data_IF_187457786721
#
_entry.id   IF_187457786721
#
_cell.length_a   1.000
_cell.length_b   1.000
_cell.length_c   1.000
_cell.angle_alpha   90.00
_cell.angle_beta   90.00
_cell.angle_gamma   90.00
#
_symmetry.space_group_name_H-M   'P 1'
#
loop_
_entity.id
_entity.type
_entity.pdbx_description
1 polymer ?
#
# COMPACT_ATOMS: atom_id res chain seq x y z
N UNK A 1 49.83 14.83 6.38
CA UNK A 1 48.74 15.89 6.11
C UNK A 1 47.64 14.74 5.39
N UNK A 2 46.62 15.17 4.80
CA UNK A 2 45.94 14.25 3.61
C UNK A 2 46.47 14.78 2.64
N UNK A 3 46.31 14.72 1.11
CA UNK A 3 46.91 14.75 0.14
C UNK A 3 45.60 15.55 -0.39
N UNK A 4 45.51 16.52 -0.83
CA UNK A 4 44.84 17.15 -1.96
C UNK A 4 44.14 16.59 -2.80
N UNK A 5 42.91 16.71 -3.76
CA UNK A 5 42.76 16.27 -4.86
C UNK A 5 43.63 17.81 -5.83
N UNK A 6 43.59 18.83 -5.67
CA UNK A 6 44.74 19.87 -6.24
C UNK A 6 45.76 19.61 -6.77
N UNK A 7 46.58 18.44 -6.11
CA UNK A 7 47.76 18.45 -6.32
C UNK A 7 47.26 17.41 -7.21
N UNK A 8 46.70 16.32 -7.83
CA UNK A 8 46.58 15.78 -8.78
C UNK A 8 47.35 16.05 -10.15
N UNK A 9 47.83 15.35 -10.34
CA UNK A 9 48.68 15.20 -11.93
C UNK A 9 47.55 14.51 -13.19
N UNK A 10 46.77 13.36 -12.87
CA UNK A 10 45.86 12.54 -13.04
C UNK A 10 44.80 12.14 -12.02
N UNK A 11 43.54 11.95 -12.49
CA UNK A 11 42.48 11.43 -12.34
C UNK A 11 42.05 10.13 -12.66
N UNK A 12 41.83 8.93 -12.11
CA UNK A 12 41.01 7.71 -13.07
C UNK A 12 39.96 7.57 -12.51
N UNK A 13 38.84 7.56 -13.07
CA UNK A 13 37.22 7.61 -12.86
C UNK A 13 36.81 6.47 -13.68
N UNK A 14 35.87 5.64 -13.21
CA UNK A 14 34.76 4.86 -13.75
C UNK A 14 33.49 4.53 -13.05
N UNK A 15 32.28 4.37 -13.52
CA UNK A 15 31.16 4.16 -12.83
C UNK A 15 30.81 2.95 -14.18
N UNK A 16 29.78 2.97 -12.71
CA UNK A 16 29.02 1.13 -13.15
C UNK A 16 27.60 1.60 -12.31
N UNK A 17 26.19 0.57 -12.92
CA UNK A 17 25.27 0.23 -12.41
C UNK A 17 25.79 -0.41 -10.54
N UNK A 18 25.22 -0.32 -9.52
CA UNK A 18 25.58 -1.32 -8.44
C UNK A 18 24.99 -2.67 -8.76
N UNK A 19 24.09 -2.89 -9.40
CA UNK A 19 23.92 -4.07 -9.57
C UNK A 19 24.70 -4.64 -10.57
N UNK A 20 25.43 -4.40 -11.30
CA UNK A 20 26.09 -4.94 -12.58
C UNK A 20 25.27 -5.02 -13.88
N UNK A 21 24.00 -4.61 -13.81
CA UNK A 21 23.47 -4.35 -15.41
C UNK A 21 24.17 -3.10 -16.45
N UNK A 22 24.50 -3.75 -17.53
CA UNK A 22 24.49 -2.78 -18.66
C UNK A 22 23.32 -1.74 -19.03
N UNK A 23 22.07 -2.19 -18.88
CA UNK A 23 21.32 -1.04 -19.29
C UNK A 23 20.26 -1.28 -18.11
N UNK A 24 20.13 -0.67 -16.73
CA UNK A 24 19.90 -0.85 -15.96
C UNK A 24 18.20 0.23 -16.26
N UNK A 25 17.30 -0.18 -15.36
CA UNK A 25 15.91 0.37 -15.81
C UNK A 25 15.16 1.04 -14.66
N UNK A 26 14.79 1.82 -14.62
CA UNK A 26 13.84 2.79 -13.19
C UNK A 26 12.22 3.51 -13.99
N UNK A 27 11.68 3.56 -12.53
CA UNK A 27 10.67 4.58 -13.34
C UNK A 27 10.92 6.07 -13.26
N UNK A 28 10.79 6.68 -13.92
CA UNK A 28 10.56 8.24 -14.00
C UNK A 28 9.37 8.74 -13.25
N UNK A 29 9.54 8.35 -12.09
CA UNK A 29 8.23 8.47 -11.05
C UNK A 29 9.28 9.90 -10.05
N UNK A 30 10.31 9.90 -10.06
CA UNK A 30 10.76 11.18 -9.14
C UNK A 30 11.26 10.72 -7.77
N UNK A 31 11.27 9.32 -7.76
CA UNK A 31 11.21 8.11 -5.89
C UNK A 31 11.98 7.52 -6.35
N UNK A 32 11.57 6.58 -7.67
CA UNK A 32 12.34 5.19 -7.88
C UNK A 32 13.94 5.88 -7.76
N UNK A 33 14.92 5.62 -7.35
CA UNK A 33 16.48 5.66 -7.66
C UNK A 33 17.33 4.24 -8.00
N UNK A 34 18.41 4.56 -8.81
CA UNK A 34 19.09 3.50 -8.94
C UNK A 34 20.82 4.11 -8.70
N UNK A 35 21.02 2.97 -7.90
CA UNK A 35 22.60 2.75 -7.04
C UNK A 35 23.14 2.93 -8.17
N UNK A 36 24.32 4.12 -8.36
CA UNK A 36 25.83 4.03 -9.14
C UNK A 36 26.97 3.91 -8.44
N UNK A 37 27.50 3.54 -8.82
CA UNK A 37 28.71 3.04 -7.86
C UNK A 37 30.07 3.89 -8.87
N UNK A 38 30.72 5.09 -8.61
CA UNK A 38 31.57 5.32 -9.09
C UNK A 38 33.01 5.12 -8.55
N UNK A 39 33.90 4.48 -9.00
CA UNK A 39 35.29 4.16 -8.14
C UNK A 39 36.22 5.49 -8.57
N UNK A 40 37.19 5.54 -7.99
CA UNK A 40 38.33 7.09 -8.42
C UNK A 40 39.45 7.00 -7.61
N UNK A 41 40.53 7.28 -8.59
CA UNK A 41 41.67 7.30 -8.31
C UNK A 41 42.54 8.60 -8.45
N UNK A 42 43.15 9.21 -7.47
CA UNK A 42 43.87 10.22 -8.08
C UNK A 42 45.74 10.09 -7.97
N UNK A 43 46.07 10.74 -8.97
CA UNK A 43 47.63 10.50 -9.20
C UNK A 43 48.66 11.69 -8.94
N UNK A 44 49.68 11.61 -8.48
CA UNK A 44 50.57 12.70 -8.61
C UNK A 44 52.04 12.32 -9.13
N UNK A 45 52.33 13.07 -10.30
CA UNK A 45 53.84 12.54 -10.67
C UNK A 45 54.58 13.30 -9.83
N UNK A 46 55.58 12.68 -9.07
CA UNK A 46 56.53 13.28 -8.78
C UNK A 46 57.82 12.46 -9.24
N UNK A 47 58.81 12.85 -9.39
CA UNK A 47 60.04 12.46 -10.19
C UNK A 47 60.05 11.78 -11.66
N UNK A 48 58.55 11.74 -11.99
CA UNK A 48 58.47 11.02 -13.01
C UNK A 48 57.65 9.46 -12.92
N UNK A 49 57.53 9.45 -11.63
CA UNK A 49 56.61 8.45 -11.26
C UNK A 49 55.28 8.46 -10.34
N UNK A 50 54.58 7.95 -10.73
CA UNK A 50 52.96 8.39 -10.64
C UNK A 50 53.00 7.67 -9.05
N UNK A 51 52.59 8.33 -8.52
CA UNK A 51 52.22 7.94 -6.92
C UNK A 51 50.41 8.03 -6.68
N UNK A 52 50.06 7.26 -5.79
CA UNK A 52 48.54 7.10 -5.85
C UNK A 52 48.25 8.37 -4.81
N UNK A 53 47.32 8.56 -4.59
CA UNK A 53 47.04 9.76 -3.30
C UNK A 53 45.85 9.05 -2.83
N UNK A 54 46.34 9.50 -1.45
CA UNK A 54 45.25 9.52 -0.17
C UNK A 54 44.71 10.73 -0.14
N UNK A 55 43.62 10.20 -0.75
CA UNK A 55 42.37 11.57 -0.89
C UNK A 55 40.99 11.27 -0.12
N UNK A 56 40.68 12.30 1.03
CA UNK A 56 39.53 11.98 2.08
C UNK A 56 38.44 11.83 1.14
N UNK A 57 37.40 10.71 1.57
CA UNK A 57 36.12 10.60 0.86
C UNK A 57 35.58 11.80 1.01
N UNK A 58 35.51 12.79 1.61
CA UNK A 58 34.50 14.47 1.87
C UNK A 58 35.12 14.76 0.88
N UNK A 59 36.20 15.02 0.38
CA UNK A 59 37.13 15.50 -0.66
C UNK A 59 36.68 15.37 -1.96
N UNK A 60 36.62 13.96 -1.89
CA UNK A 60 35.74 12.93 -3.24
C UNK A 60 34.73 13.72 -3.37
N UNK A 61 33.79 13.30 -2.71
CA UNK A 61 32.26 13.84 -2.51
C UNK A 61 32.12 15.04 -3.07
N UNK A 62 32.68 16.09 -2.36
CA UNK A 62 32.98 17.92 -3.25
C UNK A 62 33.06 17.57 -4.44
N UNK A 63 33.90 16.98 -5.62
CA UNK A 63 34.57 17.33 -6.58
C UNK A 63 33.94 16.56 -7.21
N UNK A 64 33.35 15.18 -6.56
CA UNK A 64 32.55 14.66 -8.23
C UNK A 64 31.35 14.60 -8.19
N UNK A 65 30.56 14.64 -9.24
CA UNK A 65 29.13 14.76 -9.56
C UNK A 65 29.22 14.08 -10.74
N UNK A 66 27.43 13.13 -11.09
CA UNK A 66 27.32 12.59 -12.10
C UNK A 66 26.86 13.95 -13.38
N UNK A 67 26.89 13.52 -14.47
CA UNK A 67 26.71 14.39 -15.62
C UNK A 67 25.97 13.88 -17.13
N UNK A 68 25.27 14.06 -17.70
CA UNK A 68 25.30 13.42 -18.98
C UNK A 68 26.37 13.51 -20.16
N UNK A 69 26.47 12.10 -20.67
CA UNK A 69 27.58 11.76 -20.97
C UNK A 69 27.92 11.64 -22.37
N UNK A 70 26.75 12.79 -23.30
CA UNK A 70 26.79 13.29 -24.61
C UNK A 70 27.26 14.71 -24.32
N UNK A 71 27.12 15.44 -23.31
CA UNK A 71 27.31 16.74 -23.33
C UNK A 71 28.61 17.72 -22.25
N UNK A 72 29.11 16.44 -20.89
CA UNK A 72 29.38 16.51 -19.83
C UNK A 72 28.45 17.70 -18.90
N UNK A 73 27.33 18.27 -19.01
CA UNK A 73 26.21 19.09 -17.74
C UNK A 73 26.24 18.34 -16.77
N UNK A 74 26.66 19.13 -15.86
CA UNK A 74 26.14 18.55 -14.52
C UNK A 74 24.93 18.28 -14.60
N UNK A 75 24.44 16.45 -13.91
CA UNK A 75 22.53 16.97 -13.62
C UNK A 75 22.84 17.82 -11.96
N UNK A 76 21.12 17.66 -11.76
CA UNK A 76 21.12 18.60 -10.55
C UNK A 76 21.26 17.66 -9.06
N UNK A 77 21.90 18.04 -8.45
CA UNK A 77 22.05 17.26 -6.83
C UNK A 77 20.11 17.81 -6.55
N UNK A 78 19.91 16.70 -5.92
CA UNK A 78 18.04 16.88 -4.99
C UNK A 78 17.36 17.80 -5.63
N UNK A 79 17.69 17.91 -6.82
CA UNK A 79 16.73 18.17 -8.42
C UNK A 79 15.30 17.97 -8.07
N UNK A 80 14.14 18.25 -8.58
CA UNK A 80 12.59 18.19 -8.52
C UNK A 80 12.22 17.60 -9.70
N UNK A 81 12.54 18.22 -10.88
CA UNK A 81 12.57 17.54 -12.35
C UNK A 81 14.18 17.15 -12.78
N UNK A 82 13.78 16.34 -14.42
CA UNK A 82 14.88 16.14 -15.31
C UNK A 82 15.55 15.00 -14.70
N UNK A 83 16.76 14.65 -15.01
CA UNK A 83 17.79 13.71 -14.58
C UNK A 83 18.44 14.42 -13.44
N UNK A 84 18.82 13.79 -12.13
CA UNK A 84 19.11 14.23 -11.06
C UNK A 84 19.75 13.03 -10.30
N UNK A 85 20.32 13.44 -9.34
CA UNK A 85 21.41 12.53 -8.30
C UNK A 85 20.86 13.07 -7.01
N UNK A 86 20.99 12.22 -5.82
CA UNK A 86 20.88 12.33 -4.59
C UNK A 86 22.34 11.26 -4.00
N UNK A 87 23.22 11.87 -3.01
CA UNK A 87 23.90 11.09 -1.99
C UNK A 87 23.49 9.89 -1.00
N UNK A 88 22.44 10.58 -1.25
CA UNK A 88 21.39 9.37 0.26
C UNK A 88 20.61 8.80 -0.59
N UNK A 89 20.82 7.45 -0.08
CA UNK A 89 19.56 6.05 -0.49
C UNK A 89 18.27 6.50 0.10
N UNK A 90 17.31 6.75 -0.73
CA UNK A 90 16.20 6.41 -0.09
C UNK A 90 15.57 4.79 -0.34
N UNK A 91 14.09 4.53 0.22
CA UNK A 91 13.55 3.58 0.40
C UNK A 91 13.24 2.76 -1.08
N UNK A 92 12.91 3.44 -2.20
CA UNK A 92 12.70 2.72 -3.08
C UNK A 92 13.84 3.11 -4.60
N UNK A 93 15.23 2.89 -3.83
CA UNK A 93 16.53 2.34 -4.52
C UNK A 93 16.44 0.70 -4.60
N UNK A 94 15.91 0.83 -6.02
CA UNK A 94 15.75 -0.50 -6.99
C UNK A 94 15.48 -0.64 -8.09
N UNK A 95 16.43 -1.31 -9.01
CA UNK A 95 15.85 -1.40 -10.62
C UNK A 95 14.85 -2.12 -10.76
N UNK A 96 14.32 -1.96 -12.11
CA UNK A 96 13.61 -2.85 -12.91
C UNK A 96 14.19 -4.34 -13.08
N UNK A 97 13.49 -5.22 -12.89
CA UNK A 97 14.11 -6.46 -13.14
C UNK A 97 13.67 -6.55 -14.64
N UNK A 98 14.08 -6.49 -15.54
CA UNK A 98 13.40 -6.98 -16.36
C UNK A 98 13.63 -8.42 -16.99
N UNK A 99 12.32 -9.43 -17.05
CA UNK A 99 12.67 -10.73 -16.75
C UNK A 99 13.15 -11.58 -17.87
N UNK A 100 13.46 -10.16 -19.13
CA UNK A 100 14.00 -11.00 -20.41
C UNK A 100 15.60 -11.46 -20.53
N UNK A 101 16.11 -11.55 -19.18
CA UNK A 101 17.68 -11.35 -18.70
C UNK A 101 17.62 -13.20 -17.81
N UNK A 102 17.95 -14.42 -18.24
CA UNK A 102 17.70 -15.58 -17.70
C UNK A 102 18.74 -14.93 -16.45
N UNK A 103 18.17 -15.36 -15.47
CA UNK A 103 18.66 -15.14 -13.74
C UNK A 103 19.87 -16.39 -14.04
N UNK A 104 21.05 -15.47 -13.57
CA UNK A 104 21.98 -15.85 -13.31
C UNK A 104 21.70 -14.62 -11.46
N UNK A 105 20.79 -15.19 -11.01
CA UNK A 105 20.62 -15.08 -9.44
C UNK A 105 21.56 -15.63 -9.17
N UNK A 106 22.72 -14.98 -8.28
CA UNK A 106 23.41 -14.80 -7.44
C UNK A 106 23.27 -13.22 -6.30
N UNK A 107 22.00 -14.37 -5.55
CA UNK A 107 22.25 -13.19 -4.29
C UNK A 107 23.09 -14.09 -3.41
N UNK A 108 24.27 -13.57 -3.90
CA UNK A 108 25.69 -13.37 -3.35
C UNK A 108 25.68 -11.89 -2.57
N UNK A 109 25.51 -11.55 -1.52
CA UNK A 109 26.00 -10.42 -1.09
C UNK A 109 27.84 -10.54 -1.47
N UNK A 110 28.42 -9.66 -1.73
CA UNK A 110 29.41 -9.92 -2.41
C UNK A 110 30.64 -9.88 -1.50
N UNK A 111 30.86 -11.60 -1.82
CA UNK A 111 31.90 -12.14 -0.65
C UNK A 111 33.54 -11.76 -0.87
N UNK A 112 33.91 -11.17 -0.16
CA UNK A 112 35.35 -10.06 -0.35
C UNK A 112 36.49 -11.23 -0.65
N UNK A 113 36.30 -11.59 -1.83
CA UNK A 113 37.44 -12.92 -2.13
C UNK A 113 38.74 -11.58 -1.53
N UNK A 114 39.72 -11.86 -1.01
CA UNK A 114 41.01 -10.85 -0.48
C UNK A 114 41.89 -11.78 -1.69
N UNK A 115 41.82 -11.56 -2.70
CA UNK A 115 42.76 -11.27 -3.98
C UNK A 115 43.85 -10.20 -3.40
N UNK A 116 44.65 -10.09 -2.15
CA UNK A 116 45.61 -9.24 -1.88
C UNK A 116 46.80 -9.21 -2.95
N UNK A 117 46.83 -8.55 -3.80
CA UNK A 117 48.01 -8.16 -4.34
C UNK A 117 47.54 -6.79 -5.26
N UNK A 118 47.85 -5.67 -4.81
CA UNK A 118 48.28 -4.73 -5.15
C UNK A 118 46.99 -3.87 -4.36
N UNK A 119 46.74 -3.07 -3.55
CA UNK A 119 46.04 -2.12 -3.11
C UNK A 119 46.81 -0.73 -3.57
N UNK A 120 46.46 -0.47 -4.69
CA UNK A 120 46.30 1.15 -4.95
C UNK A 120 44.79 1.05 -3.75
N UNK A 121 44.65 2.70 -3.61
CA UNK A 121 43.44 3.06 -2.89
C UNK A 121 42.68 3.51 -3.25
N UNK A 122 41.73 2.82 -4.34
CA UNK A 122 40.42 2.95 -4.44
C UNK A 122 39.34 3.32 -4.16
N UNK A 123 38.75 4.74 -4.02
CA UNK A 123 37.74 5.26 -2.87
C UNK A 123 36.29 4.75 -4.11
N UNK A 124 35.84 4.01 -3.25
CA UNK A 124 34.16 3.97 -4.26
C UNK A 124 33.05 4.39 -2.97
N UNK A 125 32.54 5.33 -4.22
CA UNK A 125 31.03 6.40 -3.96
C UNK A 125 29.69 6.36 -4.69
N UNK A 126 29.20 6.04 -3.85
CA UNK A 126 27.42 5.91 -4.43
C UNK A 126 26.90 7.12 -4.86
N UNK A 127 25.95 7.20 -5.79
CA UNK A 127 25.47 8.27 -5.99
C UNK A 127 23.68 7.48 -6.57
N UNK A 128 22.92 7.75 -6.15
CA UNK A 128 21.35 7.68 -6.49
C UNK A 128 20.76 8.52 -7.01
N UNK A 129 20.76 7.54 -8.70
CA UNK A 129 19.94 8.23 -9.75
C UNK A 129 18.34 8.72 -9.82
N UNK A 130 18.17 9.29 -10.15
CA UNK A 130 16.75 9.63 -9.99
C UNK A 130 15.98 10.33 -11.61
N UNK A 131 14.74 10.07 -12.10
CA UNK A 131 14.32 11.37 -12.92
C UNK A 131 12.80 11.38 -13.22
N UNK A 132 12.35 12.34 -13.37
CA UNK A 132 10.82 12.21 -13.95
C UNK A 132 10.89 12.33 -15.33
N UNK A 133 11.85 12.33 -16.14
CA UNK A 133 11.56 12.13 -17.94
C UNK A 133 11.65 10.64 -18.33
N UNK A 134 11.10 9.74 -19.12
CA UNK A 134 11.25 8.76 -19.55
C UNK A 134 12.20 8.74 -20.82
N UNK A 135 13.01 9.33 -21.05
CA UNK A 135 13.90 9.20 -21.91
C UNK A 135 15.18 8.72 -21.29
N UNK A 136 15.41 7.65 -22.17
CA UNK A 136 16.79 6.86 -22.20
C UNK A 136 18.18 8.09 -21.97
N UNK A 137 19.15 8.09 -20.89
CA UNK A 137 20.58 8.57 -20.77
C UNK A 137 21.45 7.93 -20.62
N UNK A 138 22.57 8.49 -20.95
CA UNK A 138 23.77 7.84 -20.40
C UNK A 138 24.43 8.80 -19.78
N UNK A 139 24.60 8.44 -18.15
CA UNK A 139 25.31 9.11 -17.47
C UNK A 139 26.39 8.89 -17.56
N UNK A 140 27.39 9.76 -17.39
CA UNK A 140 29.04 9.77 -17.09
C UNK A 140 29.21 10.45 -15.25
N UNK A 141 30.81 10.36 -15.27
CA UNK A 141 31.01 10.82 -13.77
C UNK A 141 31.72 12.06 -14.18
N UNK A 142 31.88 13.14 -13.72
CA UNK A 142 32.97 14.30 -13.83
C UNK A 142 33.71 14.37 -12.43
N UNK A 143 34.66 14.68 -12.04
CA UNK A 143 35.48 15.26 -11.06
C UNK A 143 36.41 17.10 -11.51
N UNK A 144 35.41 18.14 -10.75
CA UNK A 144 36.16 19.14 -10.66
C UNK A 144 36.80 19.54 -9.75
N UNK A 145 38.18 20.01 -9.44
CA UNK A 145 39.11 20.45 -8.71
C UNK A 145 38.79 21.84 -8.12
N UNK A 146 39.22 22.85 -7.20
CA UNK A 146 38.96 24.46 -7.01
C UNK A 146 40.27 25.04 -7.53
N UNK A 147 41.16 24.52 -8.40
CA UNK A 147 42.08 24.92 -8.97
C UNK A 147 41.39 24.80 -10.43
N UNK A 148 40.42 24.18 -11.03
CA UNK A 148 39.79 24.52 -12.38
C UNK A 148 40.13 23.37 -12.93
N UNK A 149 40.90 21.98 -12.48
CA UNK A 149 40.90 21.10 -13.40
C UNK A 149 39.67 20.07 -13.31
N UNK A 150 39.47 19.69 -14.76
CA UNK A 150 38.41 19.49 -14.85
C UNK A 150 38.89 17.49 -15.24
N UNK A 151 38.06 16.69 -14.93
CA UNK A 151 37.88 15.17 -15.21
C UNK A 151 36.80 14.36 -15.47
N UNK A 152 36.75 14.23 -16.78
CA UNK A 152 35.26 13.33 -16.75
C UNK A 152 35.57 11.60 -17.87
N UNK A 153 34.16 10.99 -17.50
CA UNK A 153 33.82 9.77 -18.81
C UNK A 153 33.49 10.47 -19.74
N UNK A 154 32.58 11.70 -19.70
CA UNK A 154 31.88 11.75 -20.93
C UNK A 154 32.43 11.80 -22.10
N UNK A 155 31.64 12.08 -23.22
CA UNK A 155 31.61 11.26 -24.52
C UNK A 155 32.90 12.20 -25.60
N UNK A 156 32.89 13.74 -25.83
CA UNK A 156 33.23 14.62 -25.77
C UNK A 156 35.05 15.29 -24.65
N UNK A 157 35.12 14.31 -23.87
CA UNK A 157 36.63 14.64 -23.70
C UNK A 157 37.82 14.20 -24.18
N UNK A 158 38.11 15.05 -24.64
CA UNK A 158 39.50 14.59 -25.05
C UNK A 158 41.04 13.88 -24.33
N UNK A 159 41.14 12.88 -24.58
CA UNK A 159 42.35 12.11 -23.93
C UNK A 159 41.38 10.93 -22.65
N UNK A 160 40.54 10.81 -22.08
CA UNK A 160 40.43 10.11 -21.24
C UNK A 160 39.54 8.84 -21.18
N UNK A 161 38.94 7.99 -20.21
CA UNK A 161 38.50 6.91 -20.46
C UNK A 161 36.85 7.38 -20.73
N UNK A 162 36.86 6.48 -21.78
CA UNK A 162 35.48 7.00 -22.04
C UNK A 162 34.32 5.81 -21.55
N UNK A 163 33.63 6.00 -20.21
CA UNK A 163 32.61 5.26 -19.71
C UNK A 163 31.29 5.99 -19.28
N UNK A 164 30.31 5.51 -19.29
CA UNK A 164 29.39 5.64 -18.90
C UNK A 164 27.98 4.19 -18.52
N UNK A 165 27.19 4.83 -17.47
CA UNK A 165 26.11 3.96 -17.58
C UNK A 165 24.71 4.40 -18.43
N UNK A 166 24.51 3.57 -19.58
CA UNK A 166 22.86 3.42 -20.09
C UNK A 166 21.43 3.55 -18.99
N UNK A 167 20.92 4.54 -19.02
CA UNK A 167 20.08 3.82 -18.09
C UNK A 167 18.78 4.88 -19.08
N UNK A 168 17.73 3.33 -18.66
CA UNK A 168 16.32 3.19 -19.47
C UNK A 168 15.26 3.84 -18.30
N UNK A 169 14.76 5.15 -18.91
CA UNK A 169 13.91 5.45 -17.74
C UNK A 169 12.55 5.05 -18.43
N UNK A 170 11.73 4.46 -17.89
CA UNK A 170 9.92 4.10 -18.25
C UNK A 170 8.77 4.80 -17.25
N UNK A 171 7.80 4.91 -17.93
CA UNK A 171 6.43 5.95 -17.31
C UNK A 171 6.49 5.15 -15.74
N UNK A 172 6.40 5.63 -14.56
CA UNK A 172 5.54 5.66 -13.64
C UNK A 172 4.06 4.73 -13.90
N UNK A 173 4.15 3.86 -12.83
CA UNK A 173 2.73 3.03 -12.40
C UNK A 173 1.99 4.36 -11.84
N UNK A 174 1.01 4.24 -12.46
CA UNK A 174 -0.41 4.83 -12.16
C UNK A 174 -1.52 4.31 -11.41
N UNK A 175 -1.70 3.74 -10.24
CA UNK A 175 -2.56 3.16 -9.20
C UNK A 175 -4.01 3.39 -9.09
N UNK A 176 -4.35 4.78 -10.11
CA UNK A 176 -5.39 5.80 -10.10
C UNK A 176 -6.10 4.20 -11.03
N UNK A 177 -5.47 3.39 -11.63
CA UNK A 177 -6.67 2.68 -12.68
C UNK A 177 -6.33 1.23 -11.92
N UNK A 178 -7.77 0.53 -12.09
CA UNK A 178 -8.10 -0.79 -11.57
C UNK A 178 -7.20 -1.86 -12.04
N UNK A 179 -7.05 -1.50 -13.59
CA UNK A 179 -6.41 -2.66 -14.08
C UNK A 179 -4.64 -3.33 -13.30
N UNK A 180 -4.39 -2.29 -12.08
CA UNK A 180 -2.89 -2.96 -11.47
C UNK A 180 -3.32 -3.84 -10.25
N UNK A 181 -4.30 -3.73 -10.06
CA UNK A 181 -5.38 -4.66 -8.60
C UNK A 181 -5.93 -5.42 -9.25
N UNK A 182 -5.60 -6.78 -7.99
CA UNK A 182 -6.53 -7.38 -8.56
C UNK A 182 -7.46 -8.39 -6.71
N UNK A 183 -8.81 -8.62 -6.72
CA UNK A 183 -9.44 -9.09 -5.72
C UNK A 183 -9.04 -10.32 -5.36
N UNK A 184 -8.94 -11.11 -4.44
CA UNK A 184 -8.88 -12.27 -3.96
C UNK A 184 -9.77 -12.74 -2.56
N UNK A 185 -10.81 -12.87 -2.77
CA UNK A 185 -12.01 -13.11 -1.90
C UNK A 185 -11.78 -14.23 -1.38
N UNK A 186 -11.47 -14.38 0.10
CA UNK A 186 -11.49 -15.63 0.79
C UNK A 186 -12.42 -16.12 1.14
N UNK A 187 -12.87 -17.54 1.85
CA UNK A 187 -13.80 -17.82 2.10
C UNK A 187 -14.62 -17.47 3.19
N UNK A 188 -15.93 -17.17 3.41
CA UNK A 188 -16.87 -17.11 4.59
C UNK A 188 -16.22 -17.68 5.79
N UNK A 189 -15.94 -17.18 7.14
CA UNK A 189 -15.37 -17.49 8.39
C UNK A 189 -16.80 -18.04 9.56
N UNK A 190 -17.27 -18.79 9.71
CA UNK A 190 -18.19 -18.34 10.77
C UNK A 190 -17.67 -18.19 12.25
N UNK A 191 -17.98 -17.27 12.58
CA UNK A 191 -17.75 -16.72 14.25
C UNK A 191 -19.04 -17.20 15.37
N UNK A 192 -19.88 -17.31 14.65
CA UNK A 192 -20.57 -18.00 15.48
C UNK A 192 -22.41 -18.51 15.13
N UNK A 193 -23.14 -19.42 15.53
CA UNK A 193 -24.04 -19.94 15.40
C UNK A 193 -25.50 -19.69 16.60
N UNK A 194 -26.13 -19.96 16.36
CA UNK A 194 -27.98 -19.91 17.23
C UNK A 194 -27.86 -18.51 18.00
N UNK A 195 -27.99 -17.26 17.64
CA UNK A 195 -28.36 -16.12 17.85
C UNK A 195 -29.90 -16.08 17.63
N UNK A 196 -30.45 -15.45 18.19
CA UNK A 196 -31.82 -15.49 18.96
C UNK A 196 -32.46 -14.31 18.22
N UNK A 197 -33.61 -14.33 18.01
CA UNK A 197 -34.76 -13.39 17.25
C UNK A 197 -35.56 -13.09 18.59
N UNK A 198 -35.96 -11.85 18.62
CA UNK A 198 -37.32 -11.44 19.60
C UNK A 198 -38.19 -11.37 17.82
N UNK A 199 -39.29 -12.04 17.73
CA UNK A 199 -40.84 -11.33 17.47
C UNK A 199 -41.57 -10.53 18.49
N UNK A 200 -41.63 -9.25 18.49
CA UNK A 200 -42.40 -8.37 19.19
C UNK A 200 -43.74 -8.24 18.67
N UNK A 201 -45.12 -9.21 19.11
CA UNK A 201 -45.78 -9.57 18.56
C UNK A 201 -46.29 -8.51 20.09
N UNK A 202 -47.11 -7.31 20.37
CA UNK A 202 -47.27 -7.06 21.28
C UNK A 202 -48.32 -7.98 22.12
N UNK A 203 -48.08 -8.04 23.11
CA UNK A 203 -48.08 -9.48 23.89
C UNK A 203 -48.16 -10.82 23.88
N UNK A 204 -46.94 -11.15 23.57
CA UNK A 204 -46.94 -12.59 23.50
C UNK A 204 -45.59 -12.41 24.19
N UNK A 205 -46.03 -13.41 25.40
CA UNK A 205 -44.41 -14.35 25.86
C UNK A 205 -43.67 -15.21 25.40
N UNK A 206 -44.07 -15.56 24.53
CA UNK A 206 -43.02 -16.76 23.94
C UNK A 206 -42.31 -16.78 22.83
N UNK A 207 -41.16 -16.89 22.84
CA UNK A 207 -40.06 -17.04 22.11
C UNK A 207 -39.92 -17.76 20.55
N UNK A 208 -39.62 -17.48 19.29
CA UNK A 208 -39.54 -18.27 18.12
C UNK A 208 -38.27 -18.54 18.39
N UNK A 209 -37.13 -19.50 18.23
CA UNK A 209 -35.91 -19.77 18.27
C UNK A 209 -35.34 -20.20 16.75
N UNK A 210 -34.90 -19.25 16.09
CA UNK A 210 -34.38 -19.49 14.88
C UNK A 210 -33.14 -19.02 14.89
N UNK A 211 -31.68 -19.65 14.50
CA UNK A 211 -30.47 -20.03 14.03
C UNK A 211 -29.93 -18.99 13.19
N UNK A 212 -29.45 -17.86 13.49
CA UNK A 212 -29.26 -16.86 12.48
C UNK A 212 -27.51 -17.40 12.68
N UNK A 213 -26.36 -16.80 11.52
CA UNK A 213 -25.33 -17.24 11.24
C UNK A 213 -24.61 -15.72 11.23
N UNK A 214 -23.53 -15.80 12.08
CA UNK A 214 -22.45 -14.65 11.88
C UNK A 214 -21.54 -14.92 11.68
N UNK A 215 -20.72 -14.42 10.26
CA UNK A 215 -19.32 -14.92 9.82
C UNK A 215 -18.62 -13.87 8.87
N UNK A 216 -18.00 -13.64 8.60
CA UNK A 216 -16.80 -12.80 8.22
C UNK A 216 -16.15 -13.42 7.04
N UNK A 217 -15.91 -12.61 5.94
CA UNK A 217 -15.12 -12.82 4.70
C UNK A 217 -13.57 -11.54 4.88
N UNK A 218 -12.51 -12.06 4.61
CA UNK A 218 -11.42 -10.91 4.12
C UNK A 218 -11.13 -11.58 2.15
N UNK A 219 -11.21 -10.01 2.07
CA UNK A 219 -10.99 -9.86 0.58
C UNK A 219 -9.53 -8.78 0.71
N UNK A 220 -8.44 -9.64 -0.26
CA UNK A 220 -7.66 -9.00 0.02
C UNK A 220 -7.42 -8.26 -1.68
N UNK A 221 -6.68 -6.99 -1.47
CA UNK A 221 -6.45 -6.24 -2.45
C UNK A 221 -4.81 -6.09 -3.06
N UNK A 222 -4.40 -6.82 -3.92
CA UNK A 222 -2.99 -6.92 -4.31
C UNK A 222 -2.50 -5.95 -5.70
N UNK A 223 -1.03 -5.82 -6.05
CA UNK A 223 -1.09 -5.40 -7.28
C UNK A 223 -1.11 -6.77 -8.40
N UNK A 224 -1.23 -6.15 -8.93
CA UNK A 224 -1.48 -6.97 -10.29
C UNK A 224 -0.50 -7.75 -10.96
N UNK A 225 0.65 -6.56 -11.02
CA UNK A 225 2.00 -6.34 -11.73
C UNK A 225 3.25 -7.39 -10.48
N UNK A 226 2.67 -8.16 -9.27
CA UNK A 226 3.76 -8.69 -8.40
C UNK A 226 4.31 -7.81 -7.34
N UNK A 227 3.87 -7.03 -7.55
CA UNK A 227 5.12 -5.84 -6.52
C UNK A 227 4.18 -5.30 -5.37
N UNK A 228 5.03 -4.43 -4.04
CA UNK A 228 4.97 -5.03 -3.02
C UNK A 228 3.98 -3.95 -2.48
N UNK A 229 3.26 -3.84 -1.92
CA UNK A 229 2.91 -2.22 -1.34
C UNK A 229 3.39 -2.14 0.02
N UNK A 230 4.52 -1.20 -0.06
CA UNK A 230 4.88 -0.34 0.48
C UNK A 230 3.90 0.34 1.81
N UNK A 231 3.10 1.32 0.89
CA UNK A 231 2.57 2.09 2.09
C UNK A 231 1.10 2.29 1.67
N UNK A 232 0.09 2.37 2.40
CA UNK A 232 -1.67 2.05 1.88
C UNK A 232 -2.09 3.08 3.34
N UNK A 233 -3.08 4.02 2.83
CA UNK A 233 -4.09 4.65 3.60
C UNK A 233 -5.11 5.04 3.27
N UNK A 234 -6.58 5.09 3.83
CA UNK A 234 -7.27 5.17 3.61
C UNK A 234 -7.85 7.32 3.66
N UNK A 235 -8.11 7.41 2.13
CA UNK A 235 -8.31 9.28 1.86
C UNK A 235 -9.31 9.49 2.09
N UNK A 236 -10.41 8.56 1.97
CA UNK A 236 -12.03 8.87 2.54
C UNK A 236 -12.57 7.29 2.91
N UNK A 237 -13.27 7.42 3.81
CA UNK A 237 -14.59 6.29 4.10
C UNK A 237 -15.59 6.16 3.32
N UNK A 238 -15.82 7.22 2.71
CA UNK A 238 -17.19 7.44 2.29
C UNK A 238 -18.45 8.07 2.92
N UNK A 239 -17.44 8.54 4.27
CA UNK A 239 -18.59 8.80 5.73
C UNK A 239 -18.13 10.24 5.76
N UNK A 240 -18.84 11.16 5.62
CA UNK A 240 -18.38 13.03 6.18
C UNK A 240 -17.95 12.64 7.63
N UNK A 241 -17.07 13.47 7.74
CA UNK A 241 -16.14 14.04 9.33
C UNK A 241 -17.32 14.68 10.19
N UNK A 242 -18.93 14.83 9.24
CA UNK A 242 -19.61 15.58 10.17
C UNK A 242 -20.94 14.45 10.74
N UNK A 243 -20.70 13.66 10.21
CA UNK A 243 -21.14 12.11 10.21
C UNK A 243 -21.17 11.75 11.86
N UNK A 244 -22.45 11.61 12.45
CA UNK A 244 -22.20 11.07 14.11
C UNK A 244 -21.73 9.75 14.13
N UNK A 245 -20.27 9.64 14.70
CA UNK A 245 -20.24 7.92 15.06
C UNK A 245 -21.07 7.50 15.99
N UNK A 246 -22.84 6.88 15.61
CA UNK A 246 -23.33 6.83 16.93
C UNK A 246 -23.21 5.17 16.98
N UNK A 247 -22.86 5.03 17.88
CA UNK A 247 -22.95 3.54 18.51
C UNK A 247 -24.18 2.86 18.31
N UNK A 248 -24.64 1.64 17.72
CA UNK A 248 -25.46 1.01 17.28
C UNK A 248 -26.92 1.36 17.72
N UNK A 249 -27.50 1.95 18.88
CA UNK A 249 -28.69 2.01 19.20
C UNK A 249 -28.96 3.62 19.47
N UNK A 250 -28.29 4.80 19.11
CA UNK A 250 -28.39 6.20 19.71
C UNK A 250 -29.28 6.74 18.67
N UNK A 251 -30.28 7.05 18.41
CA UNK A 251 -31.42 8.12 17.88
C UNK A 251 -31.97 7.66 16.54
N UNK A 252 -31.61 6.08 16.40
CA UNK A 252 -33.29 6.12 15.45
C UNK A 252 -32.40 5.92 13.69
N UNK A 253 -30.86 5.83 13.78
CA UNK A 253 -30.54 5.91 12.43
C UNK A 253 -29.35 5.04 12.55
N UNK A 254 -29.57 3.95 11.52
CA UNK A 254 -28.31 2.96 11.18
C UNK A 254 -26.95 3.60 11.01
N UNK A 255 -25.86 2.50 11.46
CA UNK A 255 -24.30 2.99 11.28
C UNK A 255 -23.93 2.68 10.05
N UNK A 256 -23.10 3.11 9.51
CA UNK A 256 -22.72 3.33 8.07
C UNK A 256 -22.56 1.60 7.46
N UNK A 257 -22.26 1.47 6.33
CA UNK A 257 -22.11 0.45 5.30
C UNK A 257 -23.06 -1.21 5.96
N UNK A 258 -24.34 -1.16 6.54
CA UNK A 258 -25.14 -1.84 6.48
C UNK A 258 -25.82 -2.29 5.26
N UNK A 259 -25.58 -3.27 4.60
CA UNK A 259 -26.58 -3.45 3.48
C UNK A 259 -26.86 -4.84 3.23
N UNK A 260 -28.67 -4.70 2.95
CA UNK A 260 -29.12 -5.85 3.01
C UNK A 260 -29.11 -6.28 1.40
N UNK A 261 -28.90 -7.81 1.74
CA UNK A 261 -28.68 -8.70 0.27
C UNK A 261 -29.96 -9.47 0.47
N UNK A 262 -30.42 -9.28 -0.65
CA UNK A 262 -31.91 -10.63 -0.90
C UNK A 262 -30.67 -11.44 -2.08
N UNK A 263 -31.20 -12.72 -1.81
CA UNK A 263 -30.91 -13.74 -2.62
C UNK A 263 -31.47 -14.18 -4.23
N UNK A 264 -32.21 -12.98 -3.97
CA UNK A 264 -33.67 -13.26 -5.25
C UNK A 264 -34.12 -11.74 -4.95
N UNK A 265 -34.40 -11.15 -5.84
CA UNK A 265 -35.80 -9.95 -5.86
C UNK A 265 -37.13 -10.52 -6.06
N UNK A 266 -37.21 -11.55 -6.47
CA UNK A 266 -38.47 -12.32 -6.65
C UNK A 266 -38.15 -13.76 -5.23
N UNK A 267 -38.35 -13.28 -4.27
CA UNK A 267 -38.23 -13.58 -3.08
C UNK A 267 -38.79 -15.34 -2.67
N UNK A 268 -39.45 -16.15 -3.49
CA UNK A 268 -39.81 -17.29 -3.76
C UNK A 268 -39.42 -18.34 -3.13
N UNK A 269 -37.70 -18.40 -3.40
CA UNK A 269 -36.88 -19.74 -2.78
C UNK A 269 -36.59 -19.34 -1.35
N UNK A 270 -36.82 -18.78 -0.56
CA UNK A 270 -36.63 -18.46 0.98
C UNK A 270 -35.18 -18.65 1.46
N UNK A 271 -33.95 -18.72 0.60
CA UNK A 271 -32.40 -18.29 0.87
C UNK A 271 -32.31 -17.09 2.34
N UNK A 272 -33.47 -16.58 2.91
CA UNK A 272 -32.99 -15.75 3.63
C UNK A 272 -32.43 -14.01 3.69
N UNK A 273 -32.12 -13.57 4.26
CA UNK A 273 -31.91 -12.31 4.03
C UNK A 273 -30.32 -12.04 4.70
N UNK A 274 -29.22 -11.35 4.21
CA UNK A 274 -28.01 -10.91 4.42
C UNK A 274 -27.42 -9.98 5.04
N UNK A 275 -27.41 -9.04 5.84
CA UNK A 275 -27.25 -8.26 6.83
C UNK A 275 -25.36 -7.78 6.67
N UNK A 276 -24.84 -7.47 5.33
CA UNK A 276 -23.29 -7.35 5.38
C UNK A 276 -23.12 -5.47 6.28
N UNK A 277 -21.29 -5.68 6.56
CA UNK A 277 -20.68 -4.45 7.35
C UNK A 277 -19.84 -4.77 6.92
N UNK A 278 -18.48 -3.62 6.46
CA UNK A 278 -17.44 -3.66 5.60
C UNK A 278 -16.58 -2.77 6.89
N UNK A 279 -15.54 -3.61 6.59
CA UNK A 279 -14.55 -2.86 7.13
C UNK A 279 -13.21 -3.04 6.51
N UNK A 280 -12.27 -1.54 5.98
CA UNK A 280 -11.12 -1.79 5.88
C UNK A 280 -10.17 -1.38 6.12
N UNK A 281 -8.73 -2.07 6.42
CA UNK A 281 -7.39 -1.40 7.29
C UNK A 281 -6.69 -0.72 6.33
N UNK A 282 -6.13 0.40 7.29
CA UNK A 282 -5.12 1.40 6.62
C UNK A 282 -4.28 2.09 7.32
N UNK A 283 -3.30 1.26 8.00
CA UNK A 283 -2.30 1.27 8.94
C UNK A 283 -3.71 2.12 10.38
N UNK A 284 -2.51 1.69 11.56
CA UNK A 284 -3.10 1.97 12.83
C UNK A 284 -4.14 1.01 13.46
N UNK A 285 -5.08 0.82 12.65
CA UNK A 285 -5.86 -0.48 13.33
C UNK A 285 -7.28 0.85 13.50
N UNK A 286 -7.54 1.71 12.88
CA UNK A 286 -8.71 2.49 12.44
C UNK A 286 -9.81 1.94 12.10
N UNK A 287 -10.62 1.58 12.39
CA UNK A 287 -11.71 1.06 12.32
C UNK A 287 -12.90 1.34 11.80
N UNK A 288 -13.46 1.26 9.90
CA UNK A 288 -14.21 1.46 9.59
C UNK A 288 -15.52 0.49 9.51
N UNK A 289 -16.35 0.89 10.33
CA UNK A 289 -17.30 -0.81 10.96
C UNK A 289 -16.90 -1.18 12.22
N UNK A 290 -18.04 -1.43 12.63
CA UNK A 290 -17.77 -1.91 14.40
C UNK A 290 -17.82 -3.15 14.90
N UNK A 291 -16.95 -4.13 14.31
CA UNK A 291 -16.21 -5.14 15.21
C UNK A 291 -16.40 -5.02 16.91
N UNK A 292 -16.01 -4.24 17.15
CA UNK A 292 -15.29 -3.81 18.82
C UNK A 292 -16.73 -3.68 19.65
N UNK A 293 -17.75 -3.02 19.11
CA UNK A 293 -19.22 -2.34 19.72
C UNK A 293 -20.37 -3.41 19.69
N UNK A 294 -20.25 -4.26 19.20
CA UNK A 294 -21.01 -5.92 18.99
C UNK A 294 -20.98 -6.26 20.57
N UNK A 295 -20.00 -5.77 21.86
CA UNK A 295 -19.60 -6.54 22.71
C UNK A 295 -19.45 -6.12 23.75
N UNK A 296 -19.49 -4.84 24.44
CA UNK A 296 -18.94 -4.75 26.10
C UNK A 296 -20.25 -3.93 26.79
N UNK A 297 -21.44 -3.88 26.23
CA UNK A 297 -22.40 -3.64 26.98
C UNK A 297 -23.97 -4.14 26.53
N UNK A 298 -24.15 -5.17 25.99
CA UNK A 298 -25.15 -5.84 26.09
C UNK A 298 -25.86 -5.64 27.48
N UNK A 299 -24.87 -6.74 28.54
CA UNK A 299 -25.54 -7.15 29.81
C UNK A 299 -26.33 -5.84 30.10
N UNK A 300 -26.11 -4.51 29.99
CA UNK A 300 -27.33 -3.79 30.32
C UNK A 300 -28.30 -2.95 29.86
N UNK A 301 -28.62 -3.29 28.76
CA UNK A 301 -29.32 -3.17 27.62
C UNK A 301 -31.06 -3.55 27.81
N UNK A 302 -31.01 -4.93 28.29
CA UNK A 302 -32.27 -5.45 28.06
C UNK A 302 -33.25 -5.65 29.35
N UNK A 303 -32.44 -4.46 30.20
CA UNK A 303 -33.05 -4.24 31.62
C UNK A 303 -33.55 -2.31 31.80
N UNK A 304 -33.05 -1.70 31.02
CA UNK A 304 -33.25 -0.03 31.67
C UNK A 304 -33.51 0.45 30.05
N UNK A 305 -33.83 0.61 29.26
CA UNK A 305 -33.84 1.64 28.51
C UNK A 305 -35.73 1.74 27.50
N UNK A 306 -36.50 2.26 28.57
CA UNK A 306 -37.80 2.59 27.86
C UNK A 306 -38.02 3.36 26.44
N UNK A 307 -38.06 2.74 25.44
CA UNK A 307 -38.83 3.74 24.02
C UNK A 307 -37.49 4.03 23.06
N UNK A 308 -37.66 3.17 22.38
CA UNK A 308 -36.91 3.04 20.98
C UNK A 308 -35.54 2.19 20.34
N UNK A 309 -35.79 1.72 19.05
CA UNK A 309 -35.79 0.02 19.21
C UNK A 309 -34.17 -0.43 18.39
N UNK A 310 -33.86 -1.48 18.96
CA UNK A 310 -32.81 -2.59 18.63
C UNK A 310 -32.60 -2.77 17.29
N UNK A 311 -31.82 -2.85 16.31
CA UNK A 311 -32.32 -3.62 15.02
C UNK A 311 -32.99 -4.36 14.60
N UNK A 312 -34.20 -3.73 13.87
CA UNK A 312 -35.31 -4.51 13.94
C UNK A 312 -35.38 -4.49 11.89
N UNK A 313 -36.18 -5.49 11.43
CA UNK A 313 -36.64 -6.14 10.26
C UNK A 313 -38.33 -6.34 10.47
N UNK A 314 -38.69 -5.84 9.11
CA UNK A 314 -40.22 -6.22 9.45
C UNK A 314 -40.49 -6.45 8.11
N UNK A 315 -41.77 -7.59 8.06
CA UNK A 315 -42.46 -8.58 6.72
C UNK A 315 -42.94 -7.30 6.03
N UNK A 316 -43.05 -6.21 5.80
CA UNK A 316 -43.61 -4.71 5.42
C UNK A 316 -42.60 -4.26 4.52
N UNK A 317 -43.31 -3.80 3.13
CA UNK A 317 -42.20 -3.18 2.31
C UNK A 317 -41.79 -1.86 2.45
N UNK A 318 -42.95 -1.05 3.51
CA UNK A 318 -42.69 -0.05 3.67
C UNK A 318 -41.68 -0.02 5.27
N UNK A 319 -41.29 -1.14 5.86
CA UNK A 319 -40.25 -1.25 6.71
C UNK A 319 -41.13 -0.44 8.05
N UNK A 320 -42.30 -0.68 8.42
CA UNK A 320 -43.12 0.53 9.29
C UNK A 320 -42.97 -0.96 10.12
N UNK A 321 -43.62 -0.73 11.49
CA UNK A 321 -43.49 -1.94 12.42
C UNK A 321 -44.82 -2.12 12.41
N UNK A 322 -44.74 -3.22 12.19
CA UNK A 322 -46.25 -3.88 12.01
C UNK A 322 -46.52 -5.49 13.09
N UNK A 323 -47.49 -6.05 12.69
CA UNK A 323 -47.78 -7.62 13.09
C UNK A 323 -46.84 -8.54 12.80
N UNK A 324 -45.28 -8.42 11.92
CA UNK A 324 -44.81 -9.37 11.38
C UNK A 324 -43.23 -8.40 11.98
N UNK A 325 -42.89 -7.82 12.89
CA UNK A 325 -41.75 -7.41 13.28
C UNK A 325 -41.02 -8.27 14.12
N UNK A 326 -39.66 -8.17 13.49
CA UNK A 326 -38.47 -9.39 13.54
C UNK A 326 -37.79 -8.18 14.29
N UNK A 327 -36.99 -8.34 15.10
CA UNK A 327 -35.45 -8.48 15.78
C UNK A 327 -34.60 -8.96 16.27
N UNK A 328 -33.44 -8.94 15.54
CA UNK A 328 -32.10 -9.86 15.70
C UNK A 328 -31.46 -9.37 16.67
N UNK A 329 -30.72 -10.34 17.53
CA UNK A 329 -29.54 -9.85 18.63
C UNK A 329 -28.74 -11.12 18.69
N UNK A 330 -27.44 -10.77 18.40
CA UNK A 330 -26.52 -11.53 18.17
C UNK A 330 -26.15 -11.54 19.59
N UNK A 331 -26.09 -12.91 20.41
CA UNK A 331 -26.01 -13.28 22.10
C UNK A 331 -24.50 -13.89 22.07
N UNK A 332 -23.55 -13.29 22.03
CA UNK A 332 -22.14 -14.00 21.58
C UNK A 332 -21.89 -14.10 23.08
N UNK A 333 -21.83 -15.83 23.61
CA UNK A 333 -21.66 -16.03 25.12
C UNK A 333 -20.24 -16.26 25.48
N UNK A 334 -19.96 -15.82 26.25
CA UNK A 334 -18.35 -15.11 27.03
C UNK A 334 -17.76 -16.82 27.22
N UNK A 335 -19.07 -18.04 27.30
CA UNK A 335 -18.05 -19.23 28.02
C UNK A 335 -17.69 -19.94 26.36
N UNK A 336 -18.63 -19.68 25.29
CA UNK A 336 -18.24 -20.59 24.08
C UNK A 336 -17.10 -20.48 23.68
N UNK A 337 -16.69 -21.66 23.60
CA UNK A 337 -14.73 -21.47 22.71
C UNK A 337 -14.78 -21.36 21.17
N UNK A 338 -16.36 -21.83 20.51
CA UNK A 338 -16.64 -21.96 19.38
C UNK A 338 -16.47 -20.60 18.63
N UNK A 339 -16.82 -19.39 19.58
CA UNK A 339 -17.27 -17.91 19.07
C UNK A 339 -15.95 -17.52 18.71
N UNK A 340 -15.66 -17.39 17.48
CA UNK A 340 -14.49 -16.60 17.45
C UNK A 340 -14.86 -14.84 17.17
N UNK A 341 -13.97 -14.37 18.51
CA UNK A 341 -14.28 -13.20 18.51
C UNK A 341 -14.12 -12.33 17.07
N UNK A 342 -14.72 -11.09 16.27
CA UNK A 342 -13.92 -11.27 14.89
C UNK A 342 -13.28 -9.70 14.98
N UNK A 343 -11.87 -10.00 16.01
CA UNK A 343 -11.13 -9.19 16.05
C UNK A 343 -9.71 -10.03 15.24
N UNK A 344 -9.63 -9.29 14.49
CA UNK A 344 -8.48 -8.98 13.84
C UNK A 344 -6.97 -8.51 13.76
N UNK A 345 -5.99 -9.14 14.38
CA UNK A 345 -5.10 -8.34 14.25
C UNK A 345 -4.51 -7.44 12.93
N UNK A 346 -4.63 -6.24 13.00
CA UNK A 346 -4.09 -5.27 12.07
C UNK A 346 -3.16 -5.54 11.37
N UNK A 347 -2.21 -6.38 9.90
CA UNK A 347 -0.87 -6.41 9.99
C UNK A 347 -0.40 -4.88 8.88
N UNK A 348 0.11 -4.08 9.73
CA UNK A 348 0.28 -2.87 8.89
C UNK A 348 1.65 -3.39 7.85
N UNK A 349 2.16 -4.39 7.90
CA UNK A 349 3.15 -4.74 6.93
C UNK A 349 2.61 -5.82 6.12
N UNK A 350 1.25 -6.00 5.70
CA UNK A 350 1.13 -6.59 4.67
C UNK A 350 1.03 -6.18 3.04
N UNK A 351 2.03 -6.99 2.13
CA UNK A 351 1.56 -6.37 0.92
C UNK A 351 0.13 -6.44 0.18
N UNK A 352 -0.30 -5.92 0.50
CA UNK A 352 -2.02 -5.95 0.73
C UNK A 352 -3.07 -4.55 1.00
N UNK A 353 -4.15 -4.39 0.88
CA UNK A 353 -5.47 -3.71 1.26
C UNK A 353 -5.78 -4.96 1.37
N UNK A 354 -6.86 -4.91 2.80
CA UNK A 354 -7.37 -5.94 3.50
C UNK A 354 -8.66 -4.70 3.33
N UNK A 355 -10.22 -5.78 3.03
CA UNK A 355 -11.25 -5.62 3.55
C UNK A 355 -11.82 -6.73 4.50
N UNK A 356 -12.69 -6.47 5.19
CA UNK A 356 -13.31 -7.41 5.27
C UNK A 356 -14.72 -7.18 5.32
N UNK A 357 -15.71 -7.99 5.14
CA UNK A 357 -17.12 -8.31 5.05
C UNK A 357 -17.24 -8.91 6.25
N UNK A 358 -17.81 -8.47 7.33
CA UNK A 358 -18.96 -9.11 8.61
C UNK A 358 -20.33 -9.65 7.70
N UNK A 359 -21.13 -10.60 7.84
CA UNK A 359 -22.49 -10.53 7.81
C UNK A 359 -23.02 -11.34 8.86
N UNK A 360 -24.55 -11.10 8.78
CA UNK A 360 -25.29 -11.89 9.59
C UNK A 360 -26.36 -12.69 8.65
N UNK A 361 -26.47 -13.84 9.05
CA UNK A 361 -27.32 -14.32 7.65
C UNK A 361 -28.29 -15.33 8.55
N UNK A 362 -29.90 -14.59 8.23
CA UNK A 362 -31.03 -15.42 8.62
C UNK A 362 -31.72 -15.82 7.61
N UNK A 363 -31.62 -17.09 8.35
CA UNK A 363 -32.33 -18.05 7.34
C UNK A 363 -34.05 -18.15 7.27
N UNK A 364 -34.16 -18.57 6.06
CA UNK A 364 -35.58 -19.16 5.52
C UNK A 364 -36.94 -17.69 6.56
N UNK A 365 -36.66 -16.91 6.06
CA UNK A 365 -37.81 -15.80 6.08
C UNK A 365 -38.46 -15.32 5.17
N UNK A 366 -39.74 -15.35 4.83
CA UNK A 366 -40.22 -14.29 4.45
C UNK A 366 -39.73 -12.88 3.89
N UNK A 367 -40.40 -12.22 2.55
CA UNK A 367 -39.78 -10.60 2.51
C UNK A 367 -39.37 -9.87 3.37
N UNK A 368 -38.27 -9.55 4.06
CA UNK A 368 -37.48 -8.98 4.94
C UNK A 368 -37.31 -8.04 4.42
N UNK A 369 -37.79 -6.59 5.31
CA UNK A 369 -37.18 -5.36 4.80
C UNK A 369 -36.80 -4.69 5.69
N UNK A 370 -35.76 -4.00 5.39
CA UNK A 370 -35.34 -2.74 7.13
C UNK A 370 -36.67 -1.76 7.63
N UNK A 371 -36.47 -2.23 8.52
CA UNK A 371 -37.17 -0.94 10.03
C UNK A 371 -37.30 0.35 9.08
N UNK A 372 -38.11 1.19 9.33
CA UNK A 372 -38.06 2.29 8.49
C UNK A 372 -37.27 2.74 8.85
N UNK A 373 -37.06 3.07 10.77
CA UNK A 373 -35.88 3.84 11.29
C UNK A 373 -34.89 3.04 11.59
N UNK A 374 -34.14 2.20 10.89
CA UNK A 374 -33.27 1.44 10.76
C UNK A 374 -32.29 1.55 9.76
N UNK A 375 -33.01 2.33 8.44
CA UNK A 375 -32.22 2.60 7.35
C UNK A 375 -31.24 3.31 7.55
N UNK A 376 -29.83 3.38 6.71
CA UNK A 376 -29.04 4.50 7.40
C UNK A 376 -29.17 6.03 6.47
N UNK A 377 -29.62 7.14 7.13
CA UNK A 377 -29.84 7.62 6.75
C UNK A 377 -29.34 9.02 6.36
N UNK A 378 -28.72 9.37 5.01
CA UNK A 378 -27.94 10.32 4.78
C UNK A 378 -27.32 10.32 3.44
N UNK A 379 -28.15 11.33 2.28
CA UNK A 379 -27.56 11.08 0.97
C UNK A 379 -25.95 11.17 0.39
N UNK A 380 -25.52 11.38 1.76
CA UNK A 380 -24.22 11.94 1.16
C UNK A 380 -23.23 10.47 1.95
N UNK A 381 -23.71 9.01 2.41
CA UNK A 381 -22.97 7.49 2.37
C UNK A 381 -23.18 7.91 1.56
N UNK A 382 -21.88 6.75 0.94
CA UNK A 382 -21.82 6.47 -0.24
C UNK A 382 -20.65 5.37 0.18
N UNK A 383 -21.78 4.08 -0.57
CA UNK A 383 -20.74 2.75 -0.15
C UNK A 383 -19.20 2.42 -1.00
N UNK A 384 -18.37 3.46 -0.44
CA UNK A 384 -17.27 3.10 -1.30
C UNK A 384 -16.14 4.00 -0.39
N UNK A 385 -15.07 3.00 -0.44
CA UNK A 385 -14.19 4.29 0.30
C UNK A 385 -12.76 4.49 -0.82
N UNK A 386 -11.77 5.31 -0.54
CA UNK A 386 -10.78 6.28 -1.33
C UNK A 386 -9.91 5.82 -0.67
N UNK A 387 -8.81 4.46 -1.13
CA UNK A 387 -7.37 4.28 -0.71
C UNK A 387 -6.53 4.45 -1.67
N UNK A 388 -5.31 5.06 -1.03
CA UNK A 388 -3.90 5.03 -1.81
C UNK A 388 -3.10 4.70 -0.98
N UNK A 389 -2.15 3.92 -2.33
CA UNK A 389 -1.74 2.78 -1.73
C UNK A 389 0.36 3.33 -2.83
N UNK A 390 0.99 3.45 -2.27
CA UNK A 390 2.72 3.71 -2.97
C UNK A 390 3.17 2.17 -2.93
N UNK A 391 3.95 1.90 -4.19
CA UNK A 391 4.78 0.64 -4.11
C UNK A 391 6.31 0.41 -3.54
N UNK A 392 6.93 -0.66 -3.73
CA UNK A 392 8.80 -0.71 -3.65
C UNK A 392 9.19 0.24 -4.14
N UNK A 393 8.83 0.17 -5.54
CA UNK A 393 9.61 1.59 -6.61
C UNK A 393 8.85 2.88 -6.61
N UNK A 394 8.20 2.78 -5.77
CA UNK A 394 7.51 4.65 -5.32
C UNK A 394 6.52 5.17 -6.18
N UNK A 395 6.00 4.36 -7.20
CA UNK A 395 4.80 4.55 -7.92
C UNK A 395 4.03 4.18 -7.02
N UNK A 396 3.22 5.27 -7.20
CA UNK A 396 1.65 5.65 -6.14
C UNK A 396 0.24 5.81 -6.79
N UNK A 397 -0.53 5.91 -6.32
CA UNK A 397 -2.22 6.42 -6.80
C UNK A 397 -2.84 6.07 -5.98
N UNK A 398 -4.28 6.50 -6.39
CA UNK A 398 -5.42 6.01 -4.73
C UNK A 398 -6.84 5.09 -6.16
N UNK A 399 -7.22 4.54 -5.64
CA UNK A 399 -8.32 3.59 -6.42
C UNK A 399 -9.66 3.47 -5.07
N UNK A 400 -11.22 3.64 -5.58
CA UNK A 400 -12.00 3.50 -5.43
C UNK A 400 -12.23 1.93 -4.58
N UNK A 401 -12.40 1.43 -3.68
CA UNK A 401 -13.14 0.58 -3.40
C UNK A 401 -14.79 0.39 -3.19
N UNK A 402 -15.89 -0.01 -3.97
CA UNK A 402 -17.25 -0.29 -4.24
C UNK A 402 -17.45 -1.14 -3.15
N UNK A 403 -18.52 -1.09 -2.49
CA UNK A 403 -18.99 -2.14 -1.51
C UNK A 403 -20.48 -2.53 -2.30
N UNK A 404 -21.07 -3.76 -2.83
CA UNK A 404 -21.83 -3.99 -3.43
C UNK A 404 -22.58 -4.74 -2.50
N UNK A 405 -23.94 -4.88 -2.66
CA UNK A 405 -25.22 -5.38 -2.20
C UNK A 405 -25.63 -6.34 -2.70
N UNK A 406 -24.61 -7.02 -2.48
CA UNK A 406 -25.27 -8.82 -2.62
C UNK A 406 -24.55 -9.84 -1.58
N UNK A 407 -24.92 -11.28 -2.05
CA UNK A 407 -25.03 -11.88 -0.77
C UNK A 407 -23.70 -12.27 -0.35
N UNK A 408 -22.76 -12.49 -1.53
CA UNK A 408 -21.33 -12.77 -1.85
C UNK A 408 -20.14 -11.79 -0.93
N UNK A 409 -20.94 -10.61 -0.26
CA UNK A 409 -20.41 -9.30 -0.09
C UNK A 409 -19.10 -9.60 -1.15
N UNK A 410 -19.17 -8.48 -2.27
CA UNK A 410 -18.95 -8.60 -3.45
C UNK A 410 -17.81 -7.12 -3.42
N UNK A 411 -17.01 -6.68 -3.79
CA UNK A 411 -16.50 -5.18 -4.05
C UNK A 411 -15.76 -5.17 -5.76
N UNK A 412 -16.24 -3.48 -5.79
CA UNK A 412 -15.71 -3.58 -7.27
C UNK A 412 -14.66 -2.42 -7.00
N UNK A 413 -13.39 -2.31 -7.75
CA UNK A 413 -12.70 -1.19 -8.01
C UNK A 413 -12.72 -0.25 -8.74
N UNK A 414 -12.47 0.61 -8.59
CA UNK A 414 -12.91 1.96 -9.74
C UNK A 414 -11.66 2.91 -9.70
#
# INVERSE_FOLDING_TARGET
MADSLNDATSIELKISAASGSLMPSIYANGRNQLAIEVSANAYKTVNGEDITMEISEREWQNALSLCYAESDKKLKVNGTSDWCYTLYENEFSREIVNNSANRTSSNNKPDISSDTDKLQSVTLLMFYLYTTDVNVKRIAVRCDTDNGQHYTTADNALGVEKSSVRVNAVSGLNYNSSQYLKVYPEAWVTNGIDYHFYNQIWGQSSYSHYTCTVQHKRIKIILSNGYEIKYKKIVSSGIPSSYPVKKWYVNNEAPYALVLAHSSPIDSQGNGCYLNSWYIEPEDGHRIGHPPELNPNFTGMAMYQAGWPSLYFSGSESGRYDAATWAYWPNFTKNNTSDKTPNHAASAYENEVTVYAYQLHIPNSSSIYWGLYCKPSGSQLKNTATVSITDNYGNSGQFIVSFNSDVDASITLS
#
